data_IF_566580743925
#
_entry.id   IF_566580743925
#
_cell.length_a   1.000
_cell.length_b   1.000
_cell.length_c   1.000
_cell.angle_alpha   90.00
_cell.angle_beta   90.00
_cell.angle_gamma   90.00
#
_symmetry.space_group_name_H-M   'P 1'
#
loop_
_entity.id
_entity.type
_entity.pdbx_description
1 polymer ?
#
# COMPACT_ATOMS: atom_id res chain seq x y z
N UNK A 1 -71.07 -21.07 16.27
CA UNK A 1 -69.87 -21.77 16.01
C UNK A 1 -69.14 -21.03 14.79
N UNK A 2 -68.55 -20.07 14.76
CA UNK A 2 -67.45 -19.18 13.78
C UNK A 2 -66.37 -20.27 13.95
N UNK A 3 -65.77 -20.50 12.49
CA UNK A 3 -64.36 -19.94 12.14
C UNK A 3 -64.26 -19.31 10.92
N UNK A 4 -63.94 -17.87 10.71
CA UNK A 4 -63.17 -16.80 9.61
C UNK A 4 -61.88 -17.69 9.63
N UNK A 5 -61.56 -17.76 8.13
CA UNK A 5 -59.96 -18.11 7.74
C UNK A 5 -60.13 -17.12 6.44
N UNK A 6 -59.76 -15.82 6.63
CA UNK A 6 -58.28 -15.27 6.91
C UNK A 6 -57.42 -16.11 6.11
N UNK A 7 -56.85 -16.38 4.84
CA UNK A 7 -55.75 -15.86 4.22
C UNK A 7 -55.50 -15.61 3.32
N UNK A 8 -53.86 -14.82 3.15
CA UNK A 8 -53.90 -13.37 2.55
C UNK A 8 -52.99 -13.40 1.30
N UNK A 9 -53.41 -12.74 0.00
CA UNK A 9 -52.66 -12.34 -0.58
C UNK A 9 -51.35 -12.75 -1.99
N UNK A 10 -51.64 -13.14 -2.83
CA UNK A 10 -51.40 -13.41 -3.51
C UNK A 10 -50.96 -12.52 -4.75
N UNK A 11 -50.94 -11.09 -4.44
CA UNK A 11 -50.54 -10.30 -5.85
C UNK A 11 -49.24 -9.40 -5.67
N UNK A 12 -48.23 -10.02 -4.62
CA UNK A 12 -47.48 -9.05 -4.34
C UNK A 12 -46.30 -9.17 -4.66
N UNK A 13 -46.23 -11.17 -5.26
CA UNK A 13 -44.89 -11.34 -5.25
C UNK A 13 -44.23 -11.21 -6.83
N UNK A 14 -45.09 -10.47 -7.45
CA UNK A 14 -44.28 -10.73 -9.27
C UNK A 14 -43.60 -9.16 -9.43
N UNK A 15 -44.11 -8.03 -8.12
CA UNK A 15 -43.46 -6.83 -8.50
C UNK A 15 -42.25 -6.57 -7.35
N UNK A 16 -41.92 -7.64 -6.55
CA UNK A 16 -40.35 -7.19 -5.93
C UNK A 16 -39.61 -8.16 -6.77
N UNK A 17 -40.05 -9.17 -7.81
CA UNK A 17 -39.24 -9.87 -8.33
C UNK A 17 -38.38 -9.14 -9.55
N UNK A 18 -38.68 -8.02 -9.81
CA UNK A 18 -38.51 -7.43 -11.34
C UNK A 18 -37.70 -5.49 -11.06
N UNK A 19 -38.48 -5.77 -9.72
CA UNK A 19 -37.29 -4.27 -9.40
C UNK A 19 -36.09 -4.71 -8.73
N UNK A 20 -35.51 -5.96 -8.24
CA UNK A 20 -34.46 -6.39 -7.65
C UNK A 20 -33.30 -6.65 -8.52
N UNK A 21 -33.33 -6.82 -9.81
CA UNK A 21 -32.28 -7.58 -10.85
C UNK A 21 -31.86 -6.54 -11.62
N UNK A 22 -31.62 -4.99 -11.18
CA UNK A 22 -31.10 -4.06 -12.02
C UNK A 22 -29.91 -3.30 -11.61
N UNK A 23 -29.65 -3.69 -10.27
CA UNK A 23 -28.42 -3.14 -9.32
C UNK A 23 -26.92 -3.61 -9.34
N UNK A 24 -27.08 -5.52 -10.32
CA UNK A 24 -26.06 -6.24 -10.23
C UNK A 24 -25.03 -5.88 -11.40
N UNK A 25 -24.78 -4.63 -11.99
CA UNK A 25 -23.81 -3.63 -12.65
C UNK A 25 -22.87 -2.91 -12.35
N UNK A 26 -21.92 -3.98 -11.35
CA UNK A 26 -20.96 -3.10 -11.73
C UNK A 26 -20.82 -1.91 -10.70
N UNK A 27 -20.23 -2.59 -9.05
CA UNK A 27 -18.99 -2.33 -7.82
C UNK A 27 -18.36 -3.10 -8.22
N UNK A 28 -17.68 -2.45 -9.52
CA UNK A 28 -16.22 -3.21 -9.73
C UNK A 28 -15.60 -2.72 -8.40
N UNK A 29 -15.60 -2.93 -7.53
CA UNK A 29 -14.30 -2.95 -5.92
C UNK A 29 -12.97 -3.19 -6.81
N UNK A 30 -12.19 -1.98 -7.61
CA UNK A 30 -11.12 -1.29 -7.64
C UNK A 30 -11.04 -0.87 -6.52
N UNK A 31 -10.36 -1.69 -5.63
CA UNK A 31 -9.92 -0.88 -4.39
C UNK A 31 -9.50 0.45 -4.55
N UNK A 32 -9.38 1.60 -3.82
CA UNK A 32 -8.81 2.32 -4.31
C UNK A 32 -7.14 2.00 -3.94
N UNK A 33 -6.19 2.38 -4.76
CA UNK A 33 -4.73 1.62 -4.16
C UNK A 33 -4.36 2.64 -3.05
N UNK A 34 -4.86 2.33 -1.97
CA UNK A 34 -4.88 2.93 -0.89
C UNK A 34 -3.25 3.61 -1.02
N UNK A 35 -3.40 5.11 -1.19
CA UNK A 35 -2.21 5.78 -1.04
C UNK A 35 -1.52 5.75 0.00
N UNK A 36 -1.81 4.70 0.92
CA UNK A 36 -1.11 4.51 2.50
C UNK A 36 0.33 4.03 1.60
N UNK A 37 1.28 4.66 2.49
CA UNK A 37 2.69 3.98 2.53
C UNK A 37 2.89 2.78 2.70
N UNK A 38 3.71 1.79 2.37
CA UNK A 38 3.96 0.20 2.86
C UNK A 38 3.84 0.09 4.52
N UNK A 39 3.54 -0.77 4.71
CA UNK A 39 3.32 -1.02 6.24
C UNK A 39 4.82 -0.85 7.14
N UNK A 40 5.60 -1.27 5.91
CA UNK A 40 7.07 -1.29 6.64
C UNK A 40 7.35 0.38 7.25
N UNK A 41 7.25 1.11 5.97
CA UNK A 41 7.15 2.47 6.36
C UNK A 41 6.24 3.58 6.71
N UNK A 42 5.59 3.38 7.32
CA UNK A 42 4.07 3.14 8.06
C UNK A 42 4.62 2.94 9.93
N UNK A 43 5.18 2.19 9.73
CA UNK A 43 5.61 1.28 10.99
C UNK A 43 6.92 2.19 11.57
N UNK A 44 7.61 2.87 10.83
CA UNK A 44 8.95 3.97 11.35
C UNK A 44 8.78 5.40 11.18
N UNK A 45 6.95 5.66 11.07
CA UNK A 45 6.77 7.19 11.64
C UNK A 45 5.90 7.31 13.02
N UNK A 46 6.75 8.30 14.16
CA UNK A 46 6.20 8.78 15.19
C UNK A 46 4.48 9.26 15.27
N UNK A 47 4.54 9.03 16.14
CA UNK A 47 3.02 9.52 16.75
C UNK A 47 3.20 11.19 16.49
N UNK A 48 4.14 11.83 17.57
CA UNK A 48 4.71 12.93 17.41
C UNK A 48 5.93 13.71 16.80
N UNK A 49 5.67 13.88 16.03
CA UNK A 49 6.97 14.15 15.21
C UNK A 49 7.49 15.53 15.37
N UNK A 50 8.95 15.58 15.55
CA UNK A 50 9.66 16.65 15.81
C UNK A 50 9.64 17.90 14.97
N UNK A 51 10.21 18.96 15.63
CA UNK A 51 10.33 20.32 15.11
C UNK A 51 11.21 19.84 13.50
N UNK A 52 11.77 18.94 13.08
CA UNK A 52 12.38 18.93 11.93
C UNK A 52 11.36 17.61 11.24
N UNK A 53 11.13 17.41 10.21
CA UNK A 53 10.36 16.65 9.12
C UNK A 53 10.82 15.53 8.99
N UNK A 54 10.77 14.09 9.46
CA UNK A 54 11.50 12.90 9.37
C UNK A 54 10.74 12.54 7.62
N UNK A 55 11.53 12.43 7.02
CA UNK A 55 11.52 11.87 5.76
C UNK A 55 11.96 10.57 5.35
N UNK A 56 11.16 9.51 4.75
CA UNK A 56 11.35 8.51 4.60
C UNK A 56 11.96 7.74 3.23
N UNK A 57 12.68 6.76 2.50
CA UNK A 57 13.06 6.37 1.29
C UNK A 57 11.15 5.84 0.71
N UNK A 58 11.45 5.98 -0.44
CA UNK A 58 10.03 4.65 -1.16
C UNK A 58 10.51 3.62 -1.49
N UNK A 59 10.51 2.31 -1.12
CA UNK A 59 11.05 1.01 -1.83
C UNK A 59 11.13 0.61 -3.01
N UNK A 60 10.16 0.87 -3.04
CA UNK A 60 9.28 0.93 -4.62
C UNK A 60 9.85 1.99 -5.94
N UNK A 61 9.62 3.02 -5.43
CA UNK A 61 10.15 4.20 -6.81
C UNK A 61 10.99 5.27 -5.75
N UNK A 62 12.33 5.39 -6.12
CA UNK A 62 13.53 6.23 -6.23
C UNK A 62 12.39 7.58 -6.48
N UNK A 63 11.85 8.22 -7.01
CA UNK A 63 11.06 9.55 -7.54
C UNK A 63 10.46 9.97 -6.67
N UNK A 64 10.10 8.83 -5.53
CA UNK A 64 9.26 9.76 -4.37
C UNK A 64 9.41 9.11 -2.99
N UNK A 65 9.13 9.79 -1.77
CA UNK A 65 9.46 9.42 -0.51
C UNK A 65 8.32 9.55 0.18
N UNK A 66 8.28 9.72 1.61
CA UNK A 66 7.27 9.66 2.64
C UNK A 66 7.71 10.32 3.58
N UNK A 67 7.06 11.57 4.32
CA UNK A 67 7.02 12.49 4.79
C UNK A 67 5.84 12.05 5.88
N UNK A 68 6.61 12.04 7.31
CA UNK A 68 5.66 11.52 8.47
C UNK A 68 4.99 12.78 8.88
N UNK A 69 3.82 12.66 9.21
CA UNK A 69 3.21 13.86 9.72
C UNK A 69 2.42 13.12 11.44
N UNK A 70 1.44 14.24 11.82
CA UNK A 70 1.10 13.69 13.03
C UNK A 70 0.61 12.21 13.26
N UNK A 71 0.19 11.87 14.03
CA UNK A 71 -0.08 10.30 14.57
C UNK A 71 0.52 9.13 13.80
N UNK A 72 1.58 9.19 13.11
CA UNK A 72 2.01 8.34 12.60
C UNK A 72 1.69 8.44 11.35
N UNK A 73 1.01 8.88 10.55
CA UNK A 73 1.00 8.77 8.67
C UNK A 73 2.20 9.17 7.82
N UNK A 74 1.98 8.63 7.34
CA UNK A 74 3.59 8.71 6.58
C UNK A 74 2.75 9.08 5.00
N UNK A 75 2.78 10.48 4.61
CA UNK A 75 2.29 10.90 3.32
C UNK A 75 3.64 10.62 2.11
N UNK A 76 2.80 10.50 1.05
CA UNK A 76 3.87 10.31 -0.18
C UNK A 76 3.86 11.45 -0.90
N UNK A 77 4.86 11.50 -1.18
CA UNK A 77 5.35 12.88 -1.94
C UNK A 77 6.31 13.03 -2.91
N UNK A 78 6.61 13.49 -3.58
CA UNK A 78 7.12 13.15 -5.22
C UNK A 78 8.39 14.42 -5.15
N UNK A 79 9.49 13.60 -5.79
CA UNK A 79 10.39 14.71 -5.99
C UNK A 79 10.17 15.19 -7.14
N UNK A 80 10.50 16.44 -7.84
CA UNK A 80 10.70 17.07 -9.08
C UNK A 80 11.35 15.49 -9.70
N UNK A 81 10.73 15.73 -11.24
CA UNK A 81 10.64 15.09 -12.74
C UNK A 81 12.58 14.64 -12.51
N UNK A 82 12.85 13.84 -12.82
CA UNK A 82 14.40 13.03 -13.04
C UNK A 82 15.19 13.23 -11.57
N UNK A 83 14.94 14.06 -10.39
CA UNK A 83 15.24 13.71 -9.12
C UNK A 83 14.85 12.12 -8.46
N UNK A 84 15.90 12.03 -7.81
CA UNK A 84 15.71 11.04 -6.42
C UNK A 84 16.06 11.52 -5.18
N UNK A 85 15.42 10.53 -4.31
CA UNK A 85 15.51 11.51 -2.92
C UNK A 85 16.45 10.42 -2.17
N UNK A 86 16.86 11.09 -1.81
CA UNK A 86 18.48 10.73 -1.42
C UNK A 86 18.47 10.99 0.47
N UNK A 87 18.12 9.76 0.84
CA UNK A 87 18.00 9.75 2.78
C UNK A 87 19.02 10.22 3.33
N UNK A 88 20.55 10.34 2.68
CA UNK A 88 21.24 10.79 4.06
C UNK A 88 21.64 12.10 4.02
N UNK A 89 21.30 13.04 2.78
CA UNK A 89 21.12 14.19 2.56
C UNK A 89 19.48 14.97 3.13
N UNK A 90 18.66 13.83 2.89
CA UNK A 90 17.11 14.28 3.28
C UNK A 90 16.30 15.33 2.06
N UNK A 91 16.90 14.89 0.81
CA UNK A 91 16.81 16.04 -0.11
C UNK A 91 16.47 15.57 -1.49
N UNK A 92 15.73 16.11 -2.37
CA UNK A 92 15.98 15.52 -3.86
C UNK A 92 17.25 15.53 -4.51
N UNK A 93 17.86 14.90 -5.07
CA UNK A 93 18.80 14.79 -5.72
C UNK A 93 19.12 14.30 -6.70
N UNK A 94 20.41 14.23 -7.57
CA UNK A 94 20.38 13.76 -8.62
C UNK A 94 20.23 11.88 -9.01
N UNK A 95 20.05 11.40 -9.66
CA UNK A 95 20.07 9.69 -9.29
C UNK A 95 21.50 9.24 -8.96
N UNK A 96 22.57 9.77 -9.77
CA UNK A 96 24.00 9.25 -9.44
C UNK A 96 24.39 9.72 -7.82
N UNK A 97 23.67 10.57 -7.15
CA UNK A 97 24.30 11.42 -6.05
C UNK A 97 23.14 10.48 -4.81
N UNK A 98 21.60 10.25 -5.03
CA UNK A 98 20.60 9.58 -4.56
C UNK A 98 21.25 8.21 -3.88
N UNK A 99 21.99 7.40 -4.47
CA UNK A 99 21.81 6.61 -4.07
C UNK A 99 21.00 5.19 -4.10
N UNK A 100 19.68 5.54 -4.61
CA UNK A 100 18.83 4.59 -4.57
C UNK A 100 18.10 3.47 -5.13
N UNK A 101 18.23 2.40 -3.97
CA UNK A 101 17.98 1.05 -4.38
C UNK A 101 16.86 0.62 -4.55
N UNK A 102 16.31 0.82 -5.87
CA UNK A 102 14.66 0.44 -6.03
C UNK A 102 14.76 -1.59 -5.64
N UNK A 103 13.91 -1.62 -4.71
CA UNK A 103 13.41 -3.29 -4.86
C UNK A 103 12.64 -3.52 -5.95
N UNK A 104 12.62 -3.58 -7.27
CA UNK A 104 12.57 -4.31 -8.10
C UNK A 104 11.97 -5.70 -7.89
N UNK A 105 10.86 -6.18 -8.02
CA UNK A 105 10.78 -7.49 -7.48
C UNK A 105 11.52 -8.80 -8.78
N UNK A 106 12.04 -8.16 -9.95
CA UNK A 106 13.08 -9.07 -9.84
C UNK A 106 14.70 -9.04 -9.56
N UNK A 107 14.55 -8.00 -8.38
CA UNK A 107 15.68 -8.00 -8.01
C UNK A 107 16.00 -8.77 -6.14
N UNK A 108 15.03 -9.61 -6.12
CA UNK A 108 15.19 -10.42 -4.97
C UNK A 108 16.64 -11.88 -5.91
N UNK A 109 16.36 -11.78 -7.44
CA UNK A 109 16.88 -12.42 -8.11
C UNK A 109 18.56 -11.85 -8.36
N UNK A 110 18.85 -11.04 -7.49
CA UNK A 110 20.23 -10.07 -7.94
C UNK A 110 21.15 -9.95 -7.02
N UNK A 111 21.06 -10.02 -5.82
CA UNK A 111 21.37 -10.09 -4.65
C UNK A 111 21.48 -11.22 -4.00
N UNK A 112 20.94 -12.67 -4.56
CA UNK A 112 21.63 -13.59 -3.72
C UNK A 112 22.95 -14.17 -4.56
N UNK A 113 23.17 -14.23 -5.48
CA UNK A 113 24.24 -14.88 -6.44
C UNK A 113 25.64 -14.42 -6.73
N UNK A 114 25.66 -13.40 -5.74
CA UNK A 114 27.22 -12.87 -5.34
C UNK A 114 27.71 -13.40 -4.03
N UNK A 115 28.23 -13.99 -3.71
CA UNK A 115 28.83 -14.58 -2.21
C UNK A 115 30.27 -14.85 -2.68
N UNK A 116 31.09 -13.46 -2.46
CA UNK A 116 31.95 -13.85 -3.20
C UNK A 116 33.34 -14.05 -2.64
N UNK A 117 32.88 -14.63 -1.37
CA UNK A 117 33.80 -15.66 -0.20
C UNK A 117 33.56 -16.22 0.96
N UNK A 118 33.37 -17.75 0.98
CA UNK A 118 34.11 -18.32 1.81
C UNK A 118 33.52 -18.22 3.81
N UNK A 119 33.17 -17.41 4.21
CA UNK A 119 33.07 -17.57 5.45
C UNK A 119 32.12 -17.12 6.52
N UNK A 120 30.71 -17.92 5.91
CA UNK A 120 29.62 -18.16 6.90
C UNK A 120 29.45 -19.53 8.21
N UNK A 121 29.70 -19.38 8.37
CA UNK A 121 29.77 -21.13 9.43
C UNK A 121 28.61 -20.76 10.30
N UNK A 122 27.66 -21.96 10.43
CA UNK A 122 27.20 -22.54 11.04
C UNK A 122 25.85 -22.67 11.86
N UNK A 123 25.05 -21.30 11.28
CA UNK A 123 23.09 -21.55 11.89
C UNK A 123 22.20 -21.02 10.18
N UNK A 124 22.70 -22.07 9.68
CA UNK A 124 21.32 -22.39 8.56
C UNK A 124 19.62 -21.97 8.97
N UNK A 125 19.13 -21.15 8.69
CA UNK A 125 18.55 -21.64 6.91
C UNK A 125 17.91 -20.55 5.95
N UNK A 126 17.88 -20.56 4.73
CA UNK A 126 17.51 -20.36 3.96
C UNK A 126 16.02 -21.15 3.94
N UNK A 127 14.64 -20.37 3.34
CA UNK A 127 13.41 -21.33 3.21
C UNK A 127 13.54 -21.30 1.78
#
# INVERSE_FOLDING_TARGET
MFRRANQPILISVSLVASLSLLVVAGVSHGLPAVVTAPPQVAAQCPYTPGPIPLLLPNPVDCGSFYMCSWYGTALLQHCPPVLHFNAKLQVCDSPEHANCVQRTTAAHLQHHYFCPSLQCDHSYSCV
#
